data_IF_446351324588
#
_entry.id   IF_446351324588
#
_cell.length_a   1.000
_cell.length_b   1.000
_cell.length_c   1.000
_cell.angle_alpha   90.00
_cell.angle_beta   90.00
_cell.angle_gamma   90.00
#
_symmetry.space_group_name_H-M   'P 1'
#
loop_
_entity.id
_entity.type
_entity.pdbx_description
1 polymer ?
#
# COMPACT_ATOMS: atom_id res chain seq x y z
N UNK A 1 8.85 -39.20 -48.89
CA UNK A 1 8.00 -40.41 -49.30
C UNK A 1 8.42 -41.03 -47.83
N UNK A 2 7.95 -40.61 -46.66
CA UNK A 2 8.06 -41.60 -45.36
C UNK A 2 7.18 -41.32 -44.20
N UNK A 3 5.88 -41.88 -44.33
CA UNK A 3 5.26 -42.02 -43.26
C UNK A 3 4.45 -41.06 -42.34
N UNK A 4 3.75 -39.96 -43.07
CA UNK A 4 3.16 -39.21 -42.06
C UNK A 4 1.70 -39.01 -41.68
N UNK A 5 1.13 -40.17 -41.21
CA UNK A 5 -0.56 -41.02 -41.91
C UNK A 5 -0.72 -42.00 -40.94
N UNK A 6 -0.34 -41.81 -39.45
CA UNK A 6 -0.59 -42.64 -38.15
C UNK A 6 -1.57 -41.78 -37.00
N UNK A 7 -1.35 -40.55 -36.79
CA UNK A 7 -2.13 -39.91 -35.39
C UNK A 7 -3.12 -38.68 -35.69
N UNK A 8 -4.01 -39.08 -36.73
CA UNK A 8 -5.15 -38.23 -37.20
C UNK A 8 -6.53 -39.33 -36.89
N UNK A 9 -6.99 -39.48 -35.89
CA UNK A 9 -8.12 -40.41 -35.85
C UNK A 9 -8.30 -40.81 -33.83
N UNK A 10 -8.51 -39.50 -33.41
CA UNK A 10 -9.29 -39.79 -32.11
C UNK A 10 -10.23 -38.49 -31.87
N UNK A 11 -11.60 -39.11 -32.59
CA UNK A 11 -12.94 -38.67 -32.72
C UNK A 11 -13.44 -38.17 -31.41
N UNK A 12 -14.23 -37.38 -31.17
CA UNK A 12 -15.44 -36.88 -30.03
C UNK A 12 -14.94 -36.40 -28.90
N UNK A 13 -15.67 -35.04 -28.97
CA UNK A 13 -16.81 -34.51 -28.43
C UNK A 13 -16.91 -35.05 -26.85
N UNK A 14 -16.42 -33.91 -26.37
CA UNK A 14 -16.59 -33.20 -24.76
C UNK A 14 -16.93 -31.94 -25.20
N UNK A 15 -17.45 -30.94 -25.63
CA UNK A 15 -17.93 -29.88 -25.03
C UNK A 15 -18.88 -29.37 -23.56
N UNK A 16 -18.18 -30.30 -22.66
CA UNK A 16 -17.95 -29.76 -21.42
C UNK A 16 -17.55 -28.43 -20.99
N UNK A 17 -19.00 -27.32 -20.88
CA UNK A 17 -18.95 -26.26 -20.41
C UNK A 17 -17.54 -25.81 -19.58
N UNK A 18 -17.03 -25.02 -19.87
CA UNK A 18 -15.87 -24.41 -19.28
C UNK A 18 -15.78 -23.92 -19.24
N UNK A 19 -16.45 -23.60 -17.34
CA UNK A 19 -16.36 -22.43 -16.63
C UNK A 19 -16.46 -21.14 -17.12
N UNK A 20 -18.02 -20.31 -17.13
CA UNK A 20 -17.87 -19.01 -17.54
C UNK A 20 -17.01 -18.44 -16.87
N UNK A 21 -15.65 -17.81 -17.50
CA UNK A 21 -15.16 -16.98 -16.80
C UNK A 21 -15.48 -15.85 -16.22
N UNK A 22 -16.08 -15.79 -15.28
CA UNK A 22 -16.67 -14.09 -14.93
C UNK A 22 -14.78 -13.28 -14.41
N UNK A 23 -15.16 -12.82 -15.31
CA UNK A 23 -13.82 -12.03 -15.14
C UNK A 23 -14.28 -10.53 -14.43
N UNK A 24 -14.15 -11.31 -12.88
CA UNK A 24 -13.70 -10.61 -11.88
C UNK A 24 -13.16 -9.24 -12.40
N UNK A 25 -13.38 -8.11 -12.29
CA UNK A 25 -12.59 -7.05 -13.26
C UNK A 25 -11.12 -6.64 -12.68
N UNK A 26 -10.72 -7.13 -13.15
CA UNK A 26 -9.02 -6.84 -13.00
C UNK A 26 -8.84 -5.53 -12.31
N UNK A 27 -8.74 -5.64 -10.95
CA UNK A 27 -8.17 -4.44 -10.15
C UNK A 27 -6.74 -4.16 -10.14
N UNK A 28 -6.56 -2.65 -10.47
CA UNK A 28 -4.89 -2.24 -9.99
C UNK A 28 -4.56 -2.85 -8.80
N UNK A 29 -3.41 -3.11 -8.65
CA UNK A 29 -2.93 -3.41 -7.55
C UNK A 29 -1.91 -2.29 -7.23
N UNK A 30 -1.98 -1.65 -5.62
CA UNK A 30 -1.14 -0.45 -5.17
C UNK A 30 -0.36 -1.23 -4.13
N UNK A 31 0.89 -0.75 -3.93
CA UNK A 31 1.78 -0.72 -2.67
C UNK A 31 1.01 -0.04 -1.40
N UNK A 32 0.89 -0.16 -0.10
CA UNK A 32 0.29 0.40 0.64
C UNK A 32 0.96 0.57 2.17
N UNK A 33 1.47 1.65 2.40
CA UNK A 33 2.08 1.91 3.57
C UNK A 33 1.45 1.05 5.08
N UNK A 34 2.16 0.21 5.35
CA UNK A 34 1.73 -0.52 7.04
C UNK A 34 2.17 0.32 7.82
N UNK A 35 1.70 -0.07 8.91
CA UNK A 35 2.06 1.21 10.36
C UNK A 35 2.95 0.16 11.11
N UNK A 36 3.52 -0.73 10.58
CA UNK A 36 5.17 -0.97 10.90
C UNK A 36 6.00 -0.17 10.67
N UNK A 37 5.77 0.15 9.45
CA UNK A 37 6.98 1.14 8.63
C UNK A 37 6.44 2.72 8.68
N UNK A 38 5.25 3.18 9.65
CA UNK A 38 4.77 4.22 9.45
C UNK A 38 5.98 4.63 11.03
N UNK A 39 5.58 3.82 11.93
CA UNK A 39 5.88 3.50 13.41
C UNK A 39 7.63 3.64 13.22
N UNK A 40 8.12 2.55 12.33
CA UNK A 40 9.80 3.16 12.38
C UNK A 40 10.23 4.64 11.92
N UNK A 41 9.24 5.31 10.26
CA UNK A 41 9.65 6.37 10.33
C UNK A 41 9.29 7.45 11.08
N UNK A 42 8.08 7.20 12.17
CA UNK A 42 7.99 8.16 13.19
C UNK A 42 9.49 7.87 13.83
N UNK A 43 9.67 7.19 14.67
CA UNK A 43 10.75 6.56 15.26
C UNK A 43 12.53 7.43 15.48
N UNK A 44 12.59 7.29 13.78
CA UNK A 44 13.92 8.05 13.17
C UNK A 44 13.63 9.55 13.27
N UNK A 45 12.43 10.36 12.76
CA UNK A 45 12.09 11.30 12.86
C UNK A 45 12.20 12.11 14.35
N UNK A 46 11.65 11.37 15.34
CA UNK A 46 11.89 11.38 16.84
C UNK A 46 13.63 11.57 17.38
N UNK A 47 14.04 10.65 17.11
CA UNK A 47 15.47 10.50 17.13
C UNK A 47 16.06 11.52 16.66
N UNK A 48 15.66 12.44 16.02
CA UNK A 48 16.51 13.45 14.80
C UNK A 48 16.22 14.89 15.89
N UNK A 49 14.78 15.23 15.79
CA UNK A 49 14.41 15.93 16.79
C UNK A 49 15.13 16.11 18.32
N UNK A 50 14.66 14.60 19.21
CA UNK A 50 16.31 14.66 19.80
C UNK A 50 17.28 15.10 19.82
N UNK A 51 17.90 14.93 19.12
CA UNK A 51 19.22 14.98 19.18
C UNK A 51 19.61 16.96 18.47
N UNK A 52 18.30 17.38 18.21
CA UNK A 52 18.20 18.69 18.11
C UNK A 52 17.69 19.42 19.08
N UNK A 53 17.22 18.67 20.40
CA UNK A 53 15.68 19.37 21.20
C UNK A 53 15.13 20.55 20.72
N UNK A 54 13.88 19.07 19.96
CA UNK A 54 12.69 20.37 19.05
C UNK A 54 12.17 19.35 19.45
N UNK A 55 10.54 20.32 20.49
CA UNK A 55 9.32 19.32 20.80
C UNK A 55 9.18 19.72 19.55
N UNK A 56 8.18 18.54 18.68
CA UNK A 56 7.41 18.44 17.60
C UNK A 56 6.25 17.26 17.38
N UNK A 57 5.68 17.25 16.57
CA UNK A 57 4.37 16.43 16.41
C UNK A 57 4.41 16.09 14.90
N UNK A 58 4.85 14.57 15.16
CA UNK A 58 4.86 13.74 13.72
C UNK A 58 3.83 13.24 13.11
N UNK A 59 2.87 13.50 11.80
CA UNK A 59 2.05 12.95 11.54
C UNK A 59 2.49 12.50 9.64
N UNK A 60 2.07 11.25 10.33
CA UNK A 60 2.05 10.32 8.81
C UNK A 60 0.77 9.82 8.31
N UNK A 61 0.74 9.80 6.59
CA UNK A 61 -0.79 9.98 6.37
C UNK A 61 -0.21 8.57 4.97
N UNK A 62 -1.31 8.36 4.91
CA UNK A 62 -1.61 7.10 3.81
C UNK A 62 -1.08 8.03 2.53
N UNK A 63 -1.42 7.45 1.20
CA UNK A 63 -1.22 7.89 0.04
C UNK A 63 -2.61 8.28 -0.27
N UNK A 64 -3.78 8.44 0.51
CA UNK A 64 -5.30 9.17 0.18
C UNK A 64 -5.26 10.06 1.43
N UNK A 65 -4.27 10.40 2.38
CA UNK A 65 -4.11 12.10 2.97
C UNK A 65 -5.23 11.54 4.31
N UNK A 66 -5.05 10.05 4.43
CA UNK A 66 -5.70 9.66 6.00
C UNK A 66 -4.72 9.35 6.80
N UNK A 67 -4.73 9.59 8.06
CA UNK A 67 -3.89 9.67 9.64
C UNK A 67 -3.81 8.19 9.43
N UNK A 68 -2.48 8.07 9.58
CA UNK A 68 -2.17 6.53 9.45
C UNK A 68 -1.65 6.52 11.47
N UNK A 69 -0.70 7.36 11.18
CA UNK A 69 0.01 7.29 12.62
C UNK A 69 0.08 8.77 12.81
N UNK A 70 0.23 9.17 14.42
CA UNK A 70 0.31 10.31 14.82
C UNK A 70 1.11 10.08 16.46
N UNK A 71 2.16 11.20 16.41
CA UNK A 71 2.89 10.96 18.02
C UNK A 71 3.28 12.44 17.99
N UNK A 72 3.07 12.47 19.39
CA UNK A 72 3.31 14.31 19.98
C UNK A 72 4.47 14.11 21.11
N UNK A 73 5.52 14.51 20.78
CA UNK A 73 6.48 15.06 21.97
C UNK A 73 6.03 16.00 23.14
N UNK A 74 6.64 15.42 24.42
CA UNK A 74 6.37 16.54 25.66
C UNK A 74 6.22 17.71 25.13
N UNK A 75 6.18 18.90 25.78
CA UNK A 75 5.99 19.59 25.75
C UNK A 75 5.92 21.21 24.63
N UNK A 76 4.96 19.68 23.80
CA UNK A 76 5.43 20.69 22.50
C UNK A 76 3.68 21.07 22.16
N UNK A 77 3.78 22.47 21.49
CA UNK A 77 2.30 23.24 21.63
C UNK A 77 1.34 22.68 20.97
N UNK A 78 -0.12 22.78 21.32
CA UNK A 78 -1.25 21.93 20.84
C UNK A 78 -1.42 22.22 19.69
N UNK A 79 -1.57 23.25 19.27
CA UNK A 79 -1.79 24.06 17.57
C UNK A 79 -1.43 23.24 16.60
N UNK A 80 -0.08 22.53 17.03
CA UNK A 80 1.35 21.61 16.50
C UNK A 80 0.74 20.23 15.62
N UNK A 81 -0.34 20.04 16.88
CA UNK A 81 -1.29 19.02 16.07
C UNK A 81 -1.92 18.91 14.94
N UNK A 82 -2.46 20.14 14.32
CA UNK A 82 -3.61 20.01 13.63
C UNK A 82 -2.58 20.49 12.46
N UNK A 83 -1.75 21.46 12.67
CA UNK A 83 -0.86 22.22 11.14
C UNK A 83 -0.21 20.47 11.00
N UNK A 84 0.83 19.33 11.33
CA UNK A 84 1.37 18.10 11.33
C UNK A 84 0.79 17.95 10.46
N UNK A 85 -0.50 17.69 10.45
CA UNK A 85 -1.90 16.75 9.63
C UNK A 85 -1.78 17.83 8.81
N UNK A 86 -2.52 18.71 8.66
CA UNK A 86 -2.37 19.40 7.75
C UNK A 86 -1.33 19.38 6.65
N UNK A 87 -0.19 20.16 7.50
CA UNK A 87 1.06 19.59 6.07
C UNK A 87 1.54 18.25 5.36
N UNK A 88 1.02 17.07 6.08
CA UNK A 88 1.36 15.87 6.02
C UNK A 88 0.21 15.55 4.90
N UNK A 89 -1.44 16.08 5.11
CA UNK A 89 -2.12 16.27 3.67
C UNK A 89 -1.34 16.21 2.46
N UNK A 90 -1.07 17.73 2.51
CA UNK A 90 -0.83 18.57 1.49
C UNK A 90 0.66 18.29 0.80
N UNK A 91 1.29 16.99 1.09
CA UNK A 91 2.46 16.44 0.29
C UNK A 91 1.75 15.59 -0.37
N UNK A 92 0.84 14.74 -0.46
CA UNK A 92 0.38 13.99 -1.02
C UNK A 92 -0.30 14.16 -2.52
#
# INVERSE_FOLDING_TARGET
MKLWFEKTAGICLALSLGCGAVTAAQLATKKALTLEVAKQMAAAAEAEAAKNTWNMVIAIVDDGGNLVYLERMDETQIGSIEVAQQKAQSAI
#
